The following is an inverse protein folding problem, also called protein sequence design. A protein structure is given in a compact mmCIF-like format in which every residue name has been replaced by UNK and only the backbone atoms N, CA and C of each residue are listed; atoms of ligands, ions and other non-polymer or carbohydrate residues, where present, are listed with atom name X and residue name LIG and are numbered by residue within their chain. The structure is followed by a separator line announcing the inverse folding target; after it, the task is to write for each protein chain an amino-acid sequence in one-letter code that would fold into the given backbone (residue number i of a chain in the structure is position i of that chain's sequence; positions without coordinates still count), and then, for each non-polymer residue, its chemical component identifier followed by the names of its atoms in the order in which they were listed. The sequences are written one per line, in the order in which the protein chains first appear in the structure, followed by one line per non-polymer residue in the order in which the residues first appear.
data_IF_413456698942
#
_entry.id   IF_413456698942
#
_cell.length_a   1.000
_cell.length_b   1.000
_cell.length_c   1.000
_cell.angle_alpha   90.00
_cell.angle_beta   90.00
_cell.angle_gamma   90.00
#
_symmetry.space_group_name_H-M   'P 1'
#
loop_
_entity.id
_entity.type
_entity.pdbx_description
1 polymer ?
#
# COMPACT_ATOMS: atom_id res chain seq x y z
N UNK A 1 55.82 18.85 -9.14
CA UNK A 1 54.71 18.18 -8.87
C UNK A 1 53.71 17.71 -10.23
N UNK A 2 54.05 16.07 -10.55
CA UNK A 2 53.27 16.04 -11.62
C UNK A 2 51.92 15.55 -11.27
N UNK A 3 50.84 16.16 -11.66
CA UNK A 3 49.46 15.71 -11.45
C UNK A 3 48.86 14.30 -12.10
N UNK A 4 48.79 13.09 -11.27
CA UNK A 4 48.30 12.66 -11.73
C UNK A 4 47.19 12.64 -12.14
N UNK A 5 46.67 12.83 -13.81
CA UNK A 5 45.62 12.72 -14.05
C UNK A 5 44.87 11.72 -14.55
N UNK A 6 43.71 11.07 -13.13
CA UNK A 6 43.55 10.19 -12.99
C UNK A 6 42.07 10.05 -14.00
N UNK A 7 41.88 9.29 -14.28
CA UNK A 7 40.42 9.28 -14.93
C UNK A 7 39.36 7.99 -14.66
N UNK A 8 38.39 8.30 -13.82
CA UNK A 8 37.82 6.94 -13.42
C UNK A 8 36.57 6.90 -14.38
N UNK A 9 37.03 5.46 -14.44
CA UNK A 9 35.84 4.83 -15.81
C UNK A 9 35.25 3.50 -14.94
N UNK A 10 33.88 3.54 -15.52
CA UNK A 10 33.15 2.29 -15.56
C UNK A 10 34.10 1.10 -16.08
N UNK A 11 33.92 -0.24 -16.11
CA UNK A 11 34.11 -1.32 -16.58
C UNK A 11 33.62 -1.26 -18.47
N UNK A 12 32.39 -0.84 -18.86
CA UNK A 12 32.13 -0.45 -20.11
C UNK A 12 32.92 0.54 -21.04
N UNK A 13 33.10 1.39 -20.07
CA UNK A 13 34.58 2.70 -20.77
C UNK A 13 35.80 1.90 -20.84
N UNK A 14 36.38 1.12 -19.93
CA UNK A 14 37.39 0.69 -20.61
C UNK A 14 37.81 -0.24 -21.32
N UNK A 15 36.54 -1.39 -21.23
CA UNK A 15 36.58 -1.72 -22.73
C UNK A 15 36.14 -1.34 -23.90
N UNK A 16 35.89 0.02 -24.10
CA UNK A 16 35.65 0.87 -25.09
C UNK A 16 37.14 1.28 -25.53
N UNK A 17 37.79 1.33 -24.21
CA UNK A 17 39.15 1.79 -24.67
C UNK A 17 39.80 0.96 -25.25
N UNK A 18 40.28 -0.66 -24.91
CA UNK A 18 40.58 -1.54 -24.60
C UNK A 18 40.59 -1.98 -26.87
N UNK A 19 39.02 -1.90 -27.11
CA UNK A 19 38.79 -1.97 -27.97
C UNK A 19 39.27 -1.06 -29.27
N UNK A 20 38.68 0.26 -29.07
CA UNK A 20 39.27 1.60 -29.65
C UNK A 20 40.73 1.37 -29.81
N UNK A 21 41.42 1.37 -28.73
CA UNK A 21 42.78 1.92 -29.35
C UNK A 21 43.47 -0.08 -30.34
N UNK A 22 43.14 -0.82 -30.38
CA UNK A 22 42.66 -1.99 -30.85
C UNK A 22 42.83 -1.61 -32.18
N UNK A 23 41.60 -0.79 -32.54
CA UNK A 23 40.92 -0.38 -34.00
C UNK A 23 41.82 0.95 -34.33
N UNK A 24 42.14 1.95 -33.70
CA UNK A 24 43.28 2.43 -33.83
C UNK A 24 44.96 1.85 -34.13
N UNK A 25 45.11 0.55 -33.84
CA UNK A 25 46.30 -0.01 -34.32
C UNK A 25 46.21 -0.80 -35.20
N UNK A 26 45.09 -0.68 -36.07
CA UNK A 26 44.39 -1.67 -36.91
C UNK A 26 44.57 -3.08 -37.08
N UNK A 27 44.65 -3.45 -35.61
CA UNK A 27 44.19 -5.16 -35.05
C UNK A 27 42.84 -5.41 -35.06
N UNK A 28 42.05 -4.41 -35.39
CA UNK A 28 40.46 -4.44 -35.48
C UNK A 28 40.10 -3.92 -36.20
N UNK A 29 39.41 -3.90 -37.38
CA UNK A 29 38.13 -3.49 -38.51
C UNK A 29 37.38 -2.74 -37.41
N UNK A 30 36.52 -1.66 -38.01
CA UNK A 30 35.25 -0.69 -37.31
C UNK A 30 34.40 -1.72 -37.12
N UNK A 31 34.26 -2.50 -38.18
CA UNK A 31 32.97 -3.80 -38.17
C UNK A 31 33.21 -4.47 -37.09
N UNK A 32 34.24 -5.08 -36.57
CA UNK A 32 34.71 -6.17 -35.84
C UNK A 32 35.03 -5.61 -34.61
N UNK A 33 34.93 -4.11 -34.59
CA UNK A 33 35.07 -3.34 -32.84
C UNK A 33 33.47 -3.23 -32.80
N UNK A 34 32.51 -2.66 -33.81
CA UNK A 34 31.18 -3.19 -33.56
C UNK A 34 30.43 -4.14 -32.85
N UNK A 35 31.05 -5.10 -33.63
CA UNK A 35 30.53 -6.54 -33.51
C UNK A 35 30.87 -7.20 -31.53
N UNK A 36 31.99 -6.97 -31.12
CA UNK A 36 32.81 -6.90 -30.03
C UNK A 36 31.84 -6.02 -28.89
N UNK A 37 31.58 -4.34 -29.16
CA UNK A 37 31.10 -3.73 -28.30
C UNK A 37 29.60 -3.45 -28.61
N UNK A 38 28.74 -4.07 -29.47
CA UNK A 38 27.08 -4.23 -29.79
C UNK A 38 26.76 -2.84 -29.91
N UNK A 39 27.81 -2.19 -31.08
CA UNK A 39 27.76 -1.04 -31.17
C UNK A 39 27.58 -0.81 -33.00
N UNK A 40 27.03 0.13 -33.85
CA UNK A 40 27.42 0.56 -35.07
C UNK A 40 28.43 1.08 -35.40
N UNK A 41 29.24 0.53 -36.78
CA UNK A 41 30.17 1.21 -37.48
C UNK A 41 30.45 2.78 -37.36
N UNK A 42 29.37 2.94 -37.53
CA UNK A 42 28.96 4.64 -37.23
C UNK A 42 29.04 5.19 -35.43
N UNK A 43 29.07 4.64 -34.96
CA UNK A 43 29.38 4.72 -33.64
C UNK A 43 30.39 4.69 -33.64
N UNK A 44 31.25 3.35 -33.53
CA UNK A 44 33.03 3.13 -33.73
C UNK A 44 33.36 4.53 -34.08
N UNK A 45 33.09 4.52 -35.76
CA UNK A 45 33.62 6.54 -36.21
C UNK A 45 34.22 7.48 -34.81
N UNK A 46 32.76 7.59 -34.91
CA UNK A 46 32.73 8.62 -33.44
C UNK A 46 33.32 8.98 -32.17
N UNK A 47 33.45 7.16 -31.91
CA UNK A 47 34.45 7.10 -30.19
C UNK A 47 35.64 7.29 -30.89
N UNK A 48 36.49 6.98 -32.06
CA UNK A 48 37.72 7.31 -32.49
C UNK A 48 37.69 8.60 -32.78
N UNK A 49 36.80 9.66 -33.36
CA UNK A 49 37.21 10.71 -33.85
C UNK A 49 37.00 11.29 -32.14
N UNK A 50 36.29 11.48 -31.04
CA UNK A 50 36.70 11.60 -29.64
C UNK A 50 37.47 11.22 -28.99
N UNK A 51 38.14 9.82 -29.06
CA UNK A 51 39.59 9.43 -29.09
C UNK A 51 40.65 10.67 -29.24
N UNK A 52 41.06 10.70 -30.82
CA UNK A 52 41.25 11.78 -31.20
C UNK A 52 41.94 13.19 -31.28
N UNK A 53 40.65 13.39 -30.11
CA UNK A 53 40.13 15.10 -29.68
C UNK A 53 40.31 14.96 -28.51
N UNK A 54 40.38 13.94 -27.76
CA UNK A 54 40.37 14.42 -26.30
C UNK A 54 40.79 12.92 -25.55
N UNK A 55 41.83 12.66 -26.51
CA UNK A 55 42.20 11.01 -25.41
C UNK A 55 40.98 9.95 -24.89
N UNK A 56 41.68 9.04 -23.93
CA UNK A 56 40.87 8.45 -23.28
C UNK A 56 39.18 8.45 -22.61
N UNK A 57 40.11 10.13 -22.13
CA UNK A 57 39.03 10.68 -21.39
C UNK A 57 37.35 10.80 -22.24
N UNK A 58 37.89 10.95 -23.72
CA UNK A 58 36.86 11.18 -25.12
C UNK A 58 35.12 10.11 -25.18
N UNK A 59 35.99 8.62 -24.10
CA UNK A 59 35.07 7.75 -23.94
C UNK A 59 34.28 7.52 -22.82
N UNK A 60 34.55 8.63 -21.96
CA UNK A 60 33.67 8.57 -20.56
C UNK A 60 31.89 9.28 -20.79
N UNK A 61 31.76 8.90 -20.62
CA UNK A 61 29.82 9.63 -20.21
C UNK A 61 29.66 10.72 -20.22
N UNK A 62 29.36 11.71 -21.53
CA UNK A 62 29.20 12.72 -21.42
C UNK A 62 28.27 13.78 -20.61
N UNK A 63 27.42 12.72 -19.73
CA UNK A 63 26.57 12.93 -19.12
C UNK A 63 26.98 12.95 -17.01
N UNK A 64 28.11 12.34 -17.12
CA UNK A 64 29.02 11.69 -15.70
C UNK A 64 29.39 13.72 -15.10
N UNK A 65 28.84 13.39 -14.05
CA UNK A 65 28.71 14.47 -12.93
C UNK A 65 27.66 15.86 -13.10
N UNK A 66 27.22 15.86 -14.68
CA UNK A 66 26.07 16.57 -14.84
C UNK A 66 24.56 16.04 -13.85
N UNK A 67 24.17 17.02 -13.27
CA UNK A 67 22.78 16.96 -12.91
C UNK A 67 21.77 15.71 -14.30
N UNK A 68 21.35 15.23 -13.73
CA UNK A 68 20.14 14.34 -14.98
C UNK A 68 18.77 15.90 -14.73
N UNK A 69 18.59 16.10 -16.44
CA UNK A 69 17.44 16.91 -17.06
C UNK A 69 16.19 16.36 -16.52
N UNK A 70 15.81 15.17 -15.63
CA UNK A 70 14.80 14.93 -15.12
C UNK A 70 15.12 15.25 -13.71
N UNK A 71 15.45 16.45 -13.56
CA UNK A 71 16.01 16.30 -11.86
C UNK A 71 14.70 16.96 -11.28
N UNK A 72 14.26 17.01 -10.39
CA UNK A 72 13.04 17.72 -9.83
C UNK A 72 13.91 19.15 -9.46
N UNK A 73 13.48 20.83 -9.39
CA UNK A 73 14.13 21.59 -9.28
C UNK A 73 14.40 21.89 -7.67
N UNK A 74 14.99 22.22 -7.51
CA UNK A 74 15.23 22.22 -5.62
C UNK A 74 14.54 23.42 -5.00
N UNK A 75 13.65 24.01 -5.50
CA UNK A 75 12.66 25.08 -5.65
C UNK A 75 11.22 24.05 -4.41
N UNK A 76 11.11 22.99 -5.46
CA UNK A 76 9.75 22.16 -5.44
C UNK A 76 10.47 20.75 -4.18
N UNK A 77 11.83 20.42 -4.37
CA UNK A 77 11.85 19.89 -2.74
C UNK A 77 11.69 20.30 -1.90
N UNK A 78 12.64 21.62 -1.59
CA UNK A 78 12.94 22.24 -0.66
C UNK A 78 11.28 22.60 0.16
N UNK A 79 10.72 23.01 -0.89
CA UNK A 79 8.81 23.23 -0.62
C UNK A 79 8.29 21.77 -0.29
N UNK A 80 8.39 20.67 -0.64
CA UNK A 80 7.93 19.56 -0.06
C UNK A 80 8.53 18.94 1.06
N UNK A 81 9.75 19.15 1.24
CA UNK A 81 10.26 18.64 2.84
C UNK A 81 9.95 19.70 4.21
N UNK A 82 9.55 20.61 3.47
CA UNK A 82 8.89 21.86 4.75
C UNK A 82 7.66 21.67 4.70
N UNK A 83 6.83 21.39 3.74
CA UNK A 83 6.06 20.77 4.08
C UNK A 83 5.36 19.37 4.93
N UNK A 84 6.30 18.45 4.24
CA UNK A 84 6.19 17.28 5.26
C UNK A 84 6.77 17.69 6.47
N UNK A 85 7.98 18.16 6.64
CA UNK A 85 8.41 18.44 8.75
C UNK A 85 7.19 18.99 9.08
N UNK A 86 6.10 19.79 8.79
CA UNK A 86 5.16 20.57 9.23
C UNK A 86 3.99 19.99 9.70
N UNK A 87 3.79 19.22 8.90
CA UNK A 87 2.24 18.97 8.50
C UNK A 87 2.16 17.24 8.36
N UNK A 88 3.03 16.74 7.99
CA UNK A 88 3.26 15.10 7.69
C UNK A 88 4.65 14.32 8.17
N UNK A 89 5.04 14.80 9.20
CA UNK A 89 6.29 14.47 10.11
C UNK A 89 6.35 12.91 9.87
N UNK A 90 4.89 12.13 10.44
CA UNK A 90 4.29 11.00 11.04
C UNK A 90 3.58 9.86 9.73
N UNK A 91 3.77 10.59 8.69
CA UNK A 91 3.65 10.19 7.54
C UNK A 91 4.39 9.17 6.53
N UNK A 92 4.08 8.07 6.29
CA UNK A 92 5.12 7.39 5.36
C UNK A 92 4.80 7.98 3.73
N UNK A 93 6.15 7.80 2.85
CA UNK A 93 6.13 8.48 2.15
C UNK A 93 5.53 8.24 0.86
N UNK A 94 4.58 7.17 0.78
CA UNK A 94 3.55 6.80 0.20
C UNK A 94 2.66 7.78 -0.05
N UNK A 95 1.58 7.77 1.53
CA UNK A 95 1.05 8.91 1.68
C UNK A 95 1.08 10.37 1.95
N UNK A 96 2.03 10.58 2.34
CA UNK A 96 2.92 12.00 2.19
C UNK A 96 3.08 12.46 0.67
N UNK A 97 3.23 11.47 -0.01
CA UNK A 97 3.16 12.46 -1.85
C UNK A 97 1.98 12.34 -2.00
N UNK A 98 1.41 11.67 -1.38
CA UNK A 98 -0.35 11.69 -2.00
C UNK A 98 -0.84 13.31 -1.37
N UNK A 99 -0.63 13.07 -0.44
CA UNK A 99 -1.16 14.43 0.00
C UNK A 99 -0.51 15.95 -0.38
N UNK A 100 0.51 15.69 -0.75
CA UNK A 100 1.56 16.66 -1.74
C UNK A 100 0.80 17.15 -2.51
N UNK A 101 0.58 15.92 -3.10
CA UNK A 101 -0.09 15.91 -4.49
C UNK A 101 -1.46 16.80 -4.39
N UNK A 102 -2.47 16.25 -3.16
CA UNK A 102 -3.77 16.16 -3.31
C UNK A 102 -4.00 17.21 -2.84
N UNK A 103 -3.14 18.34 -1.80
CA UNK A 103 -3.44 19.64 -0.68
C UNK A 103 -2.78 20.51 -1.27
N UNK A 104 -1.47 20.41 -1.95
CA UNK A 104 0.06 21.15 -2.40
C UNK A 104 -0.07 21.68 -4.02
N UNK A 105 -0.53 20.76 -4.84
CA UNK A 105 -0.48 20.46 -6.02
C UNK A 105 1.32 19.85 -6.51
N UNK A 106 1.66 18.87 -5.50
CA UNK A 106 2.89 18.56 -6.02
C UNK A 106 3.03 17.75 -6.04
N UNK A 107 3.12 16.87 -7.45
CA UNK A 107 3.44 15.46 -7.68
C UNK A 107 4.58 14.98 -8.13
N UNK A 108 5.23 14.54 -6.80
CA UNK A 108 6.02 13.63 -6.51
C UNK A 108 5.77 11.72 -6.28
N UNK A 109 6.52 11.20 -7.26
CA UNK A 109 7.21 10.00 -6.92
C UNK A 109 7.22 9.25 -5.08
N UNK A 110 6.37 8.24 -4.62
CA UNK A 110 6.74 7.90 -3.63
C UNK A 110 8.15 7.54 -3.02
N UNK A 111 9.11 7.01 -3.57
CA UNK A 111 10.10 6.65 -3.74
C UNK A 111 10.98 7.81 -3.90
N UNK A 112 10.70 8.91 -4.91
CA UNK A 112 10.91 10.02 -4.61
C UNK A 112 11.29 11.03 -3.16
N UNK A 113 10.28 11.29 -2.64
CA UNK A 113 9.71 11.16 -1.13
C UNK A 113 10.96 10.50 -0.52
N UNK A 114 10.39 9.28 -0.27
CA UNK A 114 11.52 8.25 0.36
C UNK A 114 13.39 8.64 0.06
N UNK A 115 13.30 9.20 -1.26
CA UNK A 115 15.14 9.41 -0.93
C UNK A 115 15.07 10.58 -0.19
N UNK A 116 14.43 11.52 -0.50
CA UNK A 116 14.81 12.64 0.14
C UNK A 116 14.71 12.79 1.47
N UNK A 117 13.81 11.80 1.96
CA UNK A 117 13.43 11.34 3.44
C UNK A 117 14.94 10.66 3.84
N UNK A 118 15.16 9.92 3.21
CA UNK A 118 16.72 9.58 3.47
C UNK A 118 17.53 10.14 4.02
N UNK A 119 17.71 11.04 2.68
CA UNK A 119 18.83 11.92 2.98
C UNK A 119 19.02 13.11 3.67
N UNK A 120 17.68 13.75 4.36
CA UNK A 120 17.47 14.05 5.89
C UNK A 120 17.61 13.12 7.34
N UNK A 121 17.84 12.16 6.96
CA UNK A 121 18.23 11.36 8.10
C UNK A 121 16.93 10.77 8.33
N UNK A 122 15.77 11.02 7.65
CA UNK A 122 14.05 10.64 8.63
C UNK A 122 13.65 9.02 8.10
N UNK A 123 14.13 8.42 8.76
CA UNK A 123 13.93 6.56 8.61
C UNK A 123 12.73 6.28 8.82
N UNK A 124 11.41 5.59 7.89
CA UNK A 124 10.93 5.15 8.29
C UNK A 124 10.90 3.79 8.51
N UNK A 125 10.05 2.73 9.19
CA UNK A 125 9.88 1.86 9.93
C UNK A 125 10.46 0.84 8.88
N UNK A 126 11.37 -0.13 8.86
CA UNK A 126 11.01 -1.03 7.37
C UNK A 126 10.74 -2.18 8.04
N UNK A 127 9.48 -2.74 7.46
CA UNK A 127 8.64 -4.07 7.89
C UNK A 127 10.11 -5.27 7.66
N UNK A 128 10.29 -6.08 8.63
CA UNK A 128 11.04 -7.09 8.30
C UNK A 128 9.97 -8.05 7.60
N UNK A 129 10.33 -8.59 6.14
CA UNK A 129 10.39 -9.53 5.30
C UNK A 129 9.40 -10.81 6.60
N UNK A 130 8.17 -10.90 6.36
CA UNK A 130 7.33 -12.67 7.37
C UNK A 130 7.89 -13.56 6.11
N UNK A 131 7.97 -14.88 6.67
CA UNK A 131 8.13 -16.32 6.03
C UNK A 131 6.41 -16.00 4.97
N UNK A 132 6.64 -16.35 4.09
CA UNK A 132 5.17 -16.47 2.87
C UNK A 132 4.36 -17.45 3.68
N UNK A 133 3.61 -16.87 4.09
CA UNK A 133 2.52 -17.99 4.65
C UNK A 133 1.94 -18.47 3.54
N UNK A 134 0.85 -19.64 3.32
CA UNK A 134 -0.11 -19.93 2.81
C UNK A 134 -1.26 -19.17 2.43
N UNK A 135 -1.46 -18.91 1.15
CA UNK A 135 -2.79 -17.72 0.86
C UNK A 135 -4.18 -18.55 0.79
N UNK A 136 -4.89 -17.94 1.29
CA UNK A 136 -6.33 -18.71 1.08
C UNK A 136 -6.47 -17.90 -0.17
N UNK A 137 -7.33 -18.84 -1.47
CA UNK A 137 -8.09 -18.16 -2.26
C UNK A 137 -9.05 -17.20 -2.09
N UNK A 138 -9.51 -16.15 -3.05
CA UNK A 138 -10.46 -15.18 -2.71
C UNK A 138 -11.82 -16.07 -3.18
N UNK A 139 -12.67 -15.58 -2.48
CA UNK A 139 -13.96 -16.09 -2.94
C UNK A 139 -14.38 -15.20 -4.48
N UNK A 140 -15.02 -15.98 -5.19
CA UNK A 140 -15.06 -15.61 -6.43
C UNK A 140 -16.28 -14.23 -6.52
N UNK A 141 -17.43 -14.13 -6.20
CA UNK A 141 -18.13 -13.34 -6.00
C UNK A 141 -18.43 -11.74 -5.00
N UNK A 142 -18.36 -11.03 -5.16
CA UNK A 142 -19.21 -9.75 -4.27
C UNK A 142 -19.98 -10.57 -3.71
N UNK A 143 -20.21 -10.36 -1.96
CA UNK A 143 -21.16 -10.61 -1.78
C UNK A 143 -21.06 -12.25 -1.06
N UNK A 144 -20.18 -12.67 -1.52
CA UNK A 144 -20.06 -14.50 -0.81
C UNK A 144 -19.87 -14.47 -0.04
N UNK A 145 -18.94 -13.89 0.34
CA UNK A 145 -17.98 -13.86 1.94
C UNK A 145 -17.68 -12.47 2.27
N UNK A 146 -18.10 -11.54 3.46
CA UNK A 146 -17.41 -10.75 4.50
C UNK A 146 -16.95 -11.14 5.62
N UNK A 147 -15.30 -10.51 5.52
CA UNK A 147 -15.31 -10.53 6.94
C UNK A 147 -15.24 -9.42 8.09
N UNK A 148 -15.92 -9.70 8.70
CA UNK A 148 -16.36 -8.61 10.21
C UNK A 148 -15.67 -8.78 11.09
N UNK A 149 -15.09 -7.58 11.78
CA UNK A 149 -14.04 -7.18 13.23
C UNK A 149 -14.60 -5.89 13.45
N UNK A 150 -14.14 -5.74 15.34
CA UNK A 150 -13.89 -4.88 15.74
C UNK A 150 -12.15 -4.34 15.70
N UNK A 151 -12.08 -3.71 15.77
CA UNK A 151 -10.67 -2.33 16.45
C UNK A 151 -10.84 -1.64 17.24
N UNK A 152 -9.88 -2.36 17.94
CA UNK A 152 -10.09 -1.21 19.24
C UNK A 152 -8.78 -0.79 19.21
N UNK A 153 -8.60 1.07 19.13
CA UNK A 153 -7.43 1.14 18.62
C UNK A 153 -7.83 3.13 19.22
N UNK A 154 -6.33 3.95 19.14
CA UNK A 154 -6.49 4.99 19.95
C UNK A 154 -6.74 5.98 18.16
N UNK A 155 -8.01 5.82 17.77
CA UNK A 155 -8.53 6.46 16.34
C UNK A 155 -8.41 7.71 16.11
N UNK A 156 -8.82 8.60 17.24
CA UNK A 156 -8.75 10.06 17.79
C UNK A 156 -7.38 10.17 18.61
N UNK A 157 -6.37 9.79 18.71
CA UNK A 157 -5.34 10.29 18.96
C UNK A 157 -5.24 11.47 20.32
N UNK A 158 -6.30 10.64 21.22
CA UNK A 158 -7.04 11.53 22.33
C UNK A 158 -7.02 12.47 21.74
N UNK A 159 -7.26 13.08 21.15
CA UNK A 159 -8.73 14.09 20.21
C UNK A 159 -9.83 14.20 21.01
N UNK A 160 -10.22 12.82 21.46
CA UNK A 160 -11.72 12.42 21.40
C UNK A 160 -11.95 11.19 22.14
N UNK A 161 -13.24 10.25 22.47
CA UNK A 161 -12.65 9.68 23.28
C UNK A 161 -12.44 8.13 22.80
N UNK A 162 -12.09 6.82 23.22
CA UNK A 162 -11.74 5.98 22.89
C UNK A 162 -12.78 5.56 22.01
N UNK A 163 -12.75 4.45 21.27
CA UNK A 163 -13.77 3.90 19.91
C UNK A 163 -12.96 2.32 19.65
N UNK A 164 -14.11 2.42 19.08
CA UNK A 164 -14.49 0.58 18.38
C UNK A 164 -14.61 1.22 16.89
N UNK A 165 -13.83 0.61 16.01
CA UNK A 165 -13.81 0.54 14.64
C UNK A 165 -14.35 -0.52 14.17
N UNK A 166 -15.91 -0.86 13.71
CA UNK A 166 -16.61 -2.36 13.11
C UNK A 166 -16.37 -2.22 11.88
N UNK A 167 -15.61 -3.20 11.45
CA UNK A 167 -15.31 -3.49 10.01
C UNK A 167 -15.79 -4.56 9.27
N UNK A 168 -16.25 -4.29 7.79
CA UNK A 168 -16.65 -5.21 7.35
C UNK A 168 -15.47 -4.71 5.60
N UNK A 169 -15.34 -6.62 5.35
CA UNK A 169 -14.20 -6.30 4.02
C UNK A 169 -14.90 -7.70 3.30
N UNK A 170 -14.98 -7.39 1.68
CA UNK A 170 -15.48 -8.47 1.48
C UNK A 170 -14.42 -8.82 0.71
N UNK A 171 -14.73 -10.61 0.81
CA UNK A 171 -13.22 -11.38 0.24
C UNK A 171 -12.82 -11.48 -0.99
N UNK A 172 -14.03 -11.17 -2.05
CA UNK A 172 -13.57 -11.32 -3.31
C UNK A 172 -12.68 -9.61 -4.06
N UNK A 173 -13.74 -8.95 -3.30
CA UNK A 173 -13.28 -7.37 -4.18
C UNK A 173 -12.03 -6.69 -3.27
N UNK A 174 -12.15 -7.17 -1.58
CA UNK A 174 -11.51 -6.18 -0.43
C UNK A 174 -12.22 -4.96 -0.38
N UNK A 175 -13.65 -4.46 -1.16
CA UNK A 175 -14.40 -3.74 -0.71
C UNK A 175 -14.69 -3.42 0.82
N UNK A 176 -14.70 -2.35 0.82
CA UNK A 176 -14.66 -1.96 2.89
C UNK A 176 -16.12 -1.18 2.94
N UNK A 177 -16.96 -1.28 4.14
CA UNK A 177 -17.71 -0.62 4.91
C UNK A 177 -16.79 -0.38 6.31
N UNK A 178 -17.09 0.19 7.17
CA UNK A 178 -16.35 0.68 8.00
C UNK A 178 -16.99 1.58 8.97
N UNK A 179 -17.30 1.85 10.37
CA UNK A 179 -18.08 2.60 11.17
C UNK A 179 -17.53 2.53 12.93
N UNK A 180 -17.43 4.04 13.58
CA UNK A 180 -17.11 3.75 14.57
C UNK A 180 -18.17 4.01 15.57
N UNK A 181 -17.98 3.13 17.19
CA UNK A 181 -18.82 3.01 17.78
C UNK A 181 -18.06 3.33 19.28
N UNK A 182 -18.74 3.52 19.73
CA UNK A 182 -18.14 4.10 21.64
C UNK A 182 -17.73 2.59 22.43
N UNK A 183 -18.51 1.46 21.78
CA UNK A 183 -17.79 -0.30 22.51
C UNK A 183 -18.24 -1.18 21.22
N UNK A 184 -17.60 -2.04 21.78
CA UNK A 184 -18.21 -3.21 20.60
C UNK A 184 -18.82 -4.20 21.62
N UNK A 185 -20.03 -4.63 20.79
CA UNK A 185 -20.79 -5.41 21.76
C UNK A 185 -22.29 -5.81 20.55
N UNK A 186 -23.13 -6.12 20.93
CA UNK A 186 -24.72 -6.71 20.17
C UNK A 186 -25.09 -5.60 19.46
N UNK A 187 -25.39 -4.44 20.04
CA UNK A 187 -25.92 -3.27 19.57
C UNK A 187 -25.14 -2.30 18.40
N UNK A 188 -24.23 -2.31 18.59
CA UNK A 188 -22.92 -1.64 17.41
C UNK A 188 -22.90 -2.71 16.38
N UNK A 189 -22.83 -4.25 16.60
CA UNK A 189 -22.73 -5.33 15.73
C UNK A 189 -24.12 -5.11 14.85
N UNK A 190 -25.47 -5.22 15.65
CA UNK A 190 -26.89 -5.01 14.91
C UNK A 190 -26.99 -3.84 14.02
N UNK A 191 -26.52 -2.61 14.26
CA UNK A 191 -26.45 -1.11 13.64
C UNK A 191 -25.58 -1.11 12.74
N UNK A 192 -24.44 -1.89 13.00
CA UNK A 192 -23.22 -1.89 11.86
C UNK A 192 -23.54 -2.05 10.97
N UNK A 193 -24.19 -4.04 10.57
CA UNK A 193 -24.56 -4.65 9.80
C UNK A 193 -26.26 -4.17 8.88
N UNK A 194 -27.07 -3.74 9.82
CA UNK A 194 -28.33 -3.05 8.71
C UNK A 194 -27.83 -1.76 8.26
N UNK A 195 -26.47 -1.09 8.40
CA UNK A 195 -25.82 -0.30 7.47
C UNK A 195 -25.49 -0.57 6.46
N UNK A 196 -24.53 -1.54 6.61
CA UNK A 196 -23.65 -2.40 5.46
C UNK A 196 -24.97 -3.03 4.35
N UNK A 197 -26.40 -3.80 5.22
CA UNK A 197 -27.19 -4.35 4.40
C UNK A 197 -27.89 -3.22 3.76
N UNK A 198 -28.10 -2.26 4.14
CA UNK A 198 -28.91 -0.81 3.48
C UNK A 198 -27.78 -0.46 2.10
N UNK A 199 -26.55 -0.64 2.25
CA UNK A 199 -25.79 -0.03 0.90
C UNK A 199 -25.69 -1.00 0.24
N UNK A 200 -25.18 -2.28 0.44
CA UNK A 200 -24.49 -3.48 -0.35
C UNK A 200 -25.74 -4.56 -0.54
N UNK A 201 -26.63 -4.76 0.74
CA UNK A 201 -27.37 -5.82 0.42
C UNK A 201 -26.62 -6.77 1.44
N UNK A 202 -27.77 -8.10 1.02
CA UNK A 202 -27.45 -8.97 2.44
C UNK A 202 -26.31 -9.97 1.95
N UNK A 203 -25.60 -10.08 2.42
CA UNK A 203 -24.65 -11.12 2.07
C UNK A 203 -24.71 -12.60 2.31
N UNK A 204 -24.20 -13.67 1.67
CA UNK A 204 -24.41 -15.15 1.91
C UNK A 204 -23.71 -15.78 2.86
N UNK A 205 -22.66 -15.04 3.29
CA UNK A 205 -21.88 -15.59 4.77
C UNK A 205 -21.28 -14.17 5.21
N UNK A 206 -21.15 -14.00 6.60
CA UNK A 206 -19.92 -13.54 7.62
C UNK A 206 -19.33 -14.49 8.03
N UNK A 207 -18.02 -13.46 7.95
CA UNK A 207 -16.70 -14.79 9.03
C UNK A 207 -16.37 -13.52 10.24
N UNK A 208 -16.89 -14.13 11.18
CA UNK A 208 -16.25 -13.41 12.37
C UNK A 208 -15.81 -13.94 13.32
N UNK A 209 -14.97 -13.40 14.37
CA UNK A 209 -14.40 -13.76 15.74
C UNK A 209 -15.18 -14.82 16.57
N UNK A 210 -14.56 -15.38 17.68
CA UNK A 210 -15.21 -16.24 18.86
C UNK A 210 -15.82 -15.04 19.51
N UNK A 211 -15.55 -13.63 19.64
CA UNK A 211 -16.00 -13.15 20.69
C UNK A 211 -17.83 -13.56 20.77
N UNK A 212 -17.64 -13.12 22.17
CA UNK A 212 -19.19 -13.17 22.80
C UNK A 212 -20.42 -12.31 21.96
N UNK A 213 -20.16 -11.37 21.14
CA UNK A 213 -21.00 -10.72 20.39
C UNK A 213 -21.41 -11.39 19.01
N UNK A 214 -20.84 -12.22 18.95
CA UNK A 214 -20.86 -13.09 16.87
C UNK A 214 -21.24 -14.58 17.74
N UNK A 215 -20.91 -15.19 18.73
CA UNK A 215 -20.72 -16.48 19.21
C UNK A 215 -21.30 -16.68 20.54
N UNK A 216 -22.46 -17.55 21.05
CA UNK A 216 -23.18 -17.82 22.16
C UNK A 216 -21.81 -18.39 23.21
N UNK A 217 -21.43 -18.26 24.22
CA UNK A 217 -20.29 -18.84 25.34
C UNK A 217 -21.32 -19.58 26.08
N UNK A 218 -22.85 -19.93 26.08
CA UNK A 218 -23.91 -20.59 26.74
C UNK A 218 -23.40 -22.11 25.88
N UNK A 219 -23.63 -23.32 27.28
CA UNK A 219 -24.14 -24.70 27.19
C UNK A 219 -24.69 -24.35 26.10
N UNK A 220 -25.33 -25.39 25.60
CA UNK A 220 -26.84 -26.14 24.72
C UNK A 220 -27.56 -25.99 25.51
N UNK A 221 -28.94 -25.55 25.51
CA UNK A 221 -30.13 -26.09 26.21
C UNK A 221 -30.45 -27.92 26.05
N UNK A 222 -30.85 -28.58 26.50
CA UNK A 222 -31.73 -30.17 26.17
C UNK A 222 -31.91 -30.34 25.14
N UNK A 223 -33.00 -28.75 24.73
CA UNK A 223 -33.74 -28.92 23.69
C UNK A 223 -32.72 -28.83 22.29
N UNK A 224 -31.53 -27.73 22.73
CA UNK A 224 -30.97 -27.77 21.28
C UNK A 224 -30.08 -28.66 21.31
N UNK A 225 -29.55 -29.67 22.40
CA UNK A 225 -29.10 -30.82 22.20
C UNK A 225 -29.41 -31.89 21.49
N UNK A 226 -31.20 -32.10 21.75
CA UNK A 226 -31.84 -32.78 21.19
C UNK A 226 -32.07 -32.46 19.81
N UNK A 227 -31.89 -31.29 19.63
CA UNK A 227 -32.22 -31.14 18.30
C UNK A 227 -31.11 -30.96 17.06
N UNK A 228 -29.97 -30.76 17.59
CA UNK A 228 -28.39 -30.68 17.35
C UNK A 228 -28.15 -29.35 16.90
N UNK A 229 -28.66 -28.41 17.13
CA UNK A 229 -28.46 -26.88 17.27
C UNK A 229 -27.45 -26.58 18.43
N UNK A 230 -26.44 -25.70 18.12
CA UNK A 230 -25.84 -24.99 18.78
C UNK A 230 -26.05 -23.34 19.24
N UNK A 231 -25.94 -23.34 20.62
CA UNK A 231 -26.71 -22.21 20.82
C UNK A 231 -26.24 -20.74 20.22
N UNK A 232 -27.33 -19.80 19.67
CA UNK A 232 -26.69 -18.66 19.30
C UNK A 232 -26.44 -17.48 19.38
N UNK A 233 -25.46 -16.25 19.37
CA UNK A 233 -25.68 -15.17 20.04
C UNK A 233 -26.99 -14.85 19.83
N UNK A 234 -27.28 -13.24 19.86
CA UNK A 234 -28.48 -12.41 19.51
C UNK A 234 -27.84 -11.93 17.78
N UNK A 235 -26.62 -11.80 17.58
CA UNK A 235 -26.48 -11.09 16.16
C UNK A 235 -26.63 -12.71 15.49
N UNK A 236 -26.11 -13.56 15.86
CA UNK A 236 -25.76 -14.99 15.13
C UNK A 236 -27.44 -15.42 15.13
N UNK A 237 -28.41 -15.12 15.89
CA UNK A 237 -30.09 -15.42 15.60
C UNK A 237 -30.36 -14.34 14.74
N UNK A 238 -30.05 -13.13 14.34
CA UNK A 238 -30.61 -12.13 13.33
C UNK A 238 -30.07 -12.65 12.12
N UNK A 239 -28.83 -13.01 11.75
CA UNK A 239 -28.07 -13.31 10.65
C UNK A 239 -28.92 -15.01 10.06
N UNK A 240 -29.29 -15.57 11.27
CA UNK A 240 -29.91 -17.05 10.66
C UNK A 240 -31.36 -16.80 9.97
N UNK A 241 -32.23 -15.40 10.73
CA UNK A 241 -33.57 -15.51 9.96
C UNK A 241 -32.94 -14.45 8.48
N UNK A 242 -32.00 -13.70 8.53
CA UNK A 242 -31.89 -13.01 6.86
C UNK A 242 -31.41 -14.31 6.16
N UNK A 243 -30.87 -15.38 6.54
CA UNK A 243 -30.61 -16.30 5.59
C UNK A 243 -29.16 -16.24 5.40
N UNK A 244 -28.47 -15.29 6.48
CA UNK A 244 -26.58 -15.08 6.61
C UNK A 244 -26.10 -16.34 7.15
N UNK A 245 -25.08 -16.88 6.62
CA UNK A 245 -24.13 -17.66 7.42
C UNK A 245 -23.57 -16.85 8.15
N UNK A 246 -23.47 -17.73 9.62
CA UNK A 246 -22.26 -17.32 9.90
C UNK A 246 -20.93 -18.17 10.44
N UNK A 247 -19.72 -17.81 9.90
CA UNK A 247 -18.84 -18.75 9.71
C UNK A 247 -17.70 -18.45 10.92
N UNK A 248 -17.80 -19.03 12.33
CA UNK A 248 -16.56 -18.63 13.32
C UNK A 248 -15.15 -19.05 12.62
N UNK A 249 -14.31 -17.76 12.82
CA UNK A 249 -13.18 -18.12 12.34
C UNK A 249 -12.66 -18.78 13.80
N UNK A 250 -11.92 -19.99 13.18
CA UNK A 250 -10.84 -20.64 13.63
C UNK A 250 -9.31 -20.58 13.92
N UNK A 251 -8.92 -19.33 12.87
CA UNK A 251 -7.58 -19.35 12.93
C UNK A 251 -7.28 -17.68 12.57
N UNK A 252 -5.89 -17.31 12.86
CA UNK A 252 -6.00 -16.34 12.80
C UNK A 252 -5.58 -15.60 11.22
N UNK A 253 -5.24 -16.97 10.82
CA UNK A 253 -4.90 -16.84 8.82
C UNK A 253 -6.32 -16.69 8.03
N UNK A 254 -7.54 -17.14 8.64
CA UNK A 254 -8.64 -17.24 8.22
C UNK A 254 -9.48 -15.34 7.69
N UNK A 255 -8.49 -14.77 9.00
CA UNK A 255 -8.90 -13.29 9.17
C UNK A 255 -7.99 -12.59 8.34
N UNK A 256 -6.93 -12.99 7.72
CA UNK A 256 -5.84 -11.98 7.28
C UNK A 256 -6.22 -10.66 5.96
N UNK A 257 -7.28 -10.76 5.77
CA UNK A 257 -8.04 -8.99 4.90
C UNK A 257 -8.41 -8.30 6.16
N UNK A 258 -8.99 -8.79 6.69
CA UNK A 258 -9.60 -7.37 7.99
C UNK A 258 -8.39 -7.38 8.72
N UNK A 259 -7.07 -8.00 9.19
CA UNK A 259 -6.35 -7.74 10.01
C UNK A 259 -5.16 -6.58 9.45
N UNK A 260 -5.00 -6.87 7.88
CA UNK A 260 -4.37 -6.25 7.10
C UNK A 260 -4.81 -4.89 6.52
N UNK A 261 -6.30 -5.02 6.20
CA UNK A 261 -7.10 -3.85 6.28
C UNK A 261 -7.02 -2.44 7.68
N UNK A 262 -7.40 -3.26 9.07
CA UNK A 262 -6.77 -2.12 10.56
C UNK A 262 -5.43 -1.85 10.27
N UNK A 263 -4.15 -2.76 10.10
CA UNK A 263 -2.83 -2.12 9.76
C UNK A 263 -3.05 -0.60 8.64
N UNK A 264 -3.52 -0.84 7.83
CA UNK A 264 -3.69 -0.43 6.80
C UNK A 264 -4.47 1.18 7.30
N UNK A 265 -5.58 0.88 8.09
CA UNK A 265 -6.37 1.68 8.62
C UNK A 265 -5.75 2.65 9.90
N UNK A 266 -4.82 1.97 10.43
CA UNK A 266 -3.49 2.24 11.62
C UNK A 266 -3.05 3.24 11.52
N UNK A 267 -2.48 3.15 9.80
CA UNK A 267 -1.52 3.61 9.17
C UNK A 267 -1.81 4.93 8.58
N UNK A 268 -3.13 4.85 7.79
CA UNK A 268 -3.73 5.56 7.07
C UNK A 268 -4.98 6.56 7.78
N UNK A 269 -5.52 5.64 8.04
CA UNK A 269 -7.43 6.61 8.93
C UNK A 269 -7.30 7.77 9.60
N UNK A 270 -6.30 6.94 10.45
CA UNK A 270 -5.79 8.18 11.84
C UNK A 270 -5.45 9.34 11.51
N UNK A 271 -4.65 9.13 10.23
CA UNK A 271 -3.61 10.50 10.36
C UNK A 271 -4.47 11.39 8.78
N UNK A 272 -5.65 10.79 8.04
CA UNK A 272 -6.45 11.29 7.21
C UNK A 272 -7.83 12.24 8.32
N UNK A 273 -7.90 11.38 9.38
CA UNK A 273 -9.32 11.45 10.24
C UNK A 273 -8.43 13.22 10.88
N UNK A 274 -7.21 12.81 11.61
CA UNK A 274 -6.82 14.17 12.30
C UNK A 274 -6.59 15.13 11.43
N UNK A 275 -5.75 14.86 9.70
CA UNK A 275 -6.32 16.35 9.46
C UNK A 275 -7.22 17.16 8.91
N UNK A 276 -8.66 16.08 9.04
CA UNK A 276 -10.03 16.57 8.47
C UNK A 276 -10.87 17.26 9.91
N UNK A 277 -9.90 17.02 11.39
CA UNK A 277 -10.25 17.64 12.12
C UNK A 277 -10.97 16.71 12.86
N UNK A 278 -11.72 15.47 12.94
CA UNK A 278 -12.46 14.79 13.54
C UNK A 278 -11.96 14.67 14.76
N UNK A 279 -12.60 14.94 16.19
CA UNK A 279 -12.56 14.73 17.71
C UNK A 279 -13.78 13.95 18.03
N UNK A 280 -14.76 13.92 17.32
CA UNK A 280 -15.99 13.17 18.01
C UNK A 280 -16.38 11.98 17.19
N UNK A 281 -16.90 11.08 17.46
CA UNK A 281 -18.16 9.61 16.95
C UNK A 281 -18.72 10.42 15.31
N UNK A 282 -19.31 11.11 15.99
CA UNK A 282 -20.50 11.94 14.36
C UNK A 282 -19.53 12.47 13.77
N UNK A 283 -17.91 13.29 13.90
CA UNK A 283 -17.71 13.96 12.96
C UNK A 283 -16.51 12.42 12.17
N UNK A 284 -15.94 11.77 13.02
CA UNK A 284 -15.29 10.79 12.55
C UNK A 284 -16.22 9.31 11.42
N UNK A 285 -17.24 9.57 12.10
CA UNK A 285 -18.52 8.90 11.30
C UNK A 285 -19.10 9.43 9.64
N UNK A 286 -18.54 10.77 10.02
CA UNK A 286 -19.09 12.15 8.90
C UNK A 286 -18.33 11.86 7.96
N UNK A 287 -16.35 12.00 8.24
CA UNK A 287 -15.48 11.98 7.82
C UNK A 287 -15.23 10.46 6.70
N UNK A 288 -15.92 9.30 7.21
CA UNK A 288 -15.96 8.00 6.77
C UNK A 288 -16.46 7.47 5.59
N UNK A 289 -17.99 8.43 5.57
CA UNK A 289 -18.99 8.64 4.37
C UNK A 289 -18.08 8.93 3.28
N UNK A 290 -17.26 10.23 3.28
CA UNK A 290 -16.66 10.45 2.40
C UNK A 290 -15.33 9.80 1.95
N UNK A 291 -14.51 9.25 3.14
CA UNK A 291 -13.24 8.37 2.48
C UNK A 291 -13.50 7.26 2.23
N UNK A 292 -14.46 5.81 2.89
CA UNK A 292 -14.40 5.00 2.05
C UNK A 292 -14.61 5.00 0.65
N UNK A 293 -15.29 5.96 0.01
CA UNK A 293 -15.91 5.48 -1.48
C UNK A 293 -14.22 5.57 -2.14
N UNK A 294 -13.14 7.00 -1.40
CA UNK A 294 -12.15 7.15 -1.90
C UNK A 294 -11.34 5.85 -1.94
N UNK A 295 -11.09 5.52 -0.63
CA UNK A 295 -10.45 4.38 -0.70
C UNK A 295 -10.83 3.05 -1.14
N UNK A 296 -12.16 2.55 -0.97
CA UNK A 296 -12.52 1.41 -2.46
C UNK A 296 -12.39 1.48 -3.80
N UNK A 297 -12.01 2.95 -3.97
CA UNK A 297 -12.24 3.04 -5.62
C UNK A 297 -10.45 2.72 -5.76
N UNK A 298 -9.48 2.78 -4.85
CA UNK A 298 -7.97 2.77 -4.41
C UNK A 298 -7.09 1.64 -4.33
N UNK A 299 -8.13 0.87 -3.36
CA UNK A 299 -7.63 -0.50 -2.77
C UNK A 299 -8.57 -1.73 -2.91
N UNK A 300 -9.68 -1.32 -3.78
CA UNK A 300 -10.70 -2.46 -4.02
C UNK A 300 -9.83 -3.11 -5.22
N UNK A 301 -10.42 -4.61 -5.73
CA UNK A 301 -9.78 -5.28 -6.56
C UNK A 301 -11.42 -5.85 -7.48
N UNK A 302 -10.98 -5.93 -8.93
CA UNK A 302 -11.71 -6.63 -9.38
C UNK A 302 -12.12 -8.00 -8.92
N UNK A 303 -13.55 -8.28 -9.05
CA UNK A 303 -13.92 -9.96 -8.65
C UNK A 303 -13.56 -10.65 -9.44
N UNK A 304 -13.14 -12.41 -9.58
CA UNK A 304 -13.27 -13.11 -10.81
C UNK A 304 -14.68 -12.99 -11.43
N UNK A 305 -15.70 -13.53 -10.77
CA UNK A 305 -16.99 -13.00 -11.21
C UNK A 305 -17.69 -12.21 -11.35
N UNK A 306 -18.31 -11.69 -12.33
CA UNK A 306 -18.94 -10.08 -12.05
C UNK A 306 -20.17 -10.33 -11.59
N UNK A 307 -21.02 -11.39 -11.13
CA UNK A 307 -22.66 -11.05 -10.43
C UNK A 307 -21.75 -11.13 -8.74
N UNK A 308 -23.13 -10.06 -8.31
CA UNK A 308 -23.29 -9.60 -7.10
C UNK A 308 -24.05 -10.72 -6.46
N UNK A 309 -23.35 -10.92 -5.35
CA UNK A 309 -24.48 -12.09 -4.32
C UNK A 309 -25.40 -11.50 -3.30
N UNK A 310 -25.12 -10.09 -2.97
CA UNK A 310 -25.70 -9.37 -1.78
C UNK A 310 -26.98 -9.55 -1.51
#
# INVERSE_FOLDING_TARGET
MVGEDRVIMSVKELRRVHVIRQTREKKLTQVQAGIVLGLTPRHIRRLIERVAQAGDQGLAHRGRGKPSNRRIPEKVQTKALTLYAQRYGDFGPTLAAEKLAERHGITLSAETVRGWLLAKGVTHFQRRKRPHRAWRERKAHVGELVQLDGSHHDWLEGRGPRCVLMAYIDDASSRVYARFYAYEGTIPAMDSFQRYIQRYGIPLAIYADKHSTYHSPAEPTVAEQLAGVEPRSQFGRALGELGVELIPAHSPQAKGRVERLFKTFQDRLIKELRLAGGSTLDEANRFLEDYLPIYNQRFSVQPVQPADLH
#
